data_IF_848596774392
#
_entry.id   IF_848596774392
#
_cell.length_a   1.000
_cell.length_b   1.000
_cell.length_c   1.000
_cell.angle_alpha   90.00
_cell.angle_beta   90.00
_cell.angle_gamma   90.00
#
_symmetry.space_group_name_H-M   'P 1'
#
loop_
_entity.id
_entity.type
_entity.pdbx_description
1 polymer ?
#
# COMPACT_ATOMS: atom_id res chain seq x y z
N UNK A 1 -22.31 25.65 21.06
CA UNK A 1 -21.43 23.85 21.10
C UNK A 1 -20.31 24.05 19.87
N UNK A 2 -19.52 23.71 20.64
CA UNK A 2 -18.51 23.23 19.44
C UNK A 2 -18.67 21.90 19.30
N UNK A 3 -18.40 21.60 17.48
CA UNK A 3 -18.21 20.58 17.12
C UNK A 3 -16.68 20.49 16.68
N UNK A 4 -15.95 19.67 17.11
CA UNK A 4 -15.01 19.41 16.38
C UNK A 4 -14.79 19.10 15.04
N UNK A 5 -13.29 19.55 14.79
CA UNK A 5 -13.98 19.66 13.36
C UNK A 5 -13.43 18.21 12.11
N UNK A 6 -14.31 18.15 11.51
CA UNK A 6 -14.44 17.08 10.66
C UNK A 6 -13.37 15.86 10.18
N UNK A 7 -13.10 14.85 10.40
CA UNK A 7 -11.42 14.40 10.38
C UNK A 7 -11.81 14.51 8.74
N UNK A 8 -10.71 14.89 8.69
CA UNK A 8 -9.48 14.97 7.06
C UNK A 8 -10.01 13.51 6.82
N UNK A 9 -10.36 13.10 5.73
CA UNK A 9 -10.70 11.82 4.59
C UNK A 9 -9.73 12.05 3.50
N UNK A 10 -8.40 10.80 3.47
CA UNK A 10 -7.25 10.81 2.90
C UNK A 10 -7.65 9.95 1.71
N UNK A 11 -7.23 10.11 0.14
CA UNK A 11 -7.33 8.77 -0.70
C UNK A 11 -6.27 8.41 -0.90
N UNK A 12 -6.09 7.21 -0.78
CA UNK A 12 -4.67 6.19 -1.00
C UNK A 12 -4.63 5.46 -1.61
N UNK A 13 -3.64 5.04 -2.37
CA UNK A 13 -3.53 3.86 -3.58
C UNK A 13 -2.32 3.11 -2.99
N UNK A 14 -2.67 1.70 -3.61
CA UNK A 14 -1.41 0.72 -2.91
C UNK A 14 -1.43 -0.26 -3.86
N UNK A 15 -0.33 -0.76 -3.88
CA UNK A 15 0.24 -1.82 -5.32
C UNK A 15 0.32 -3.26 -4.15
N UNK A 16 -0.18 -4.47 -5.31
CA UNK A 16 -0.11 -5.49 -5.30
C UNK A 16 1.25 -5.89 -6.11
N UNK A 17 2.13 -6.10 -5.43
CA UNK A 17 3.24 -6.13 -6.50
C UNK A 17 4.46 -7.21 -6.25
N UNK A 18 3.62 -8.35 -7.04
CA UNK A 18 4.73 -9.67 -6.85
C UNK A 18 6.17 -9.63 -7.16
N UNK A 19 6.94 -10.64 -6.66
CA UNK A 19 8.21 -10.89 -6.24
C UNK A 19 8.39 -11.17 -7.69
N UNK A 20 9.36 -10.42 -8.71
CA UNK A 20 9.63 -11.30 -10.09
C UNK A 20 10.52 -12.71 -9.88
N UNK A 21 10.30 -13.80 -10.63
CA UNK A 21 10.40 -15.36 -10.37
C UNK A 21 10.04 -15.92 -9.34
N UNK A 22 8.61 -15.24 -8.23
CA UNK A 22 8.13 -15.52 -7.22
C UNK A 22 7.10 -15.25 -7.11
N UNK A 23 5.90 -15.62 -7.62
CA UNK A 23 4.17 -14.77 -7.68
C UNK A 23 4.23 -15.34 -6.49
N UNK A 24 4.50 -15.78 -5.12
CA UNK A 24 3.61 -16.45 -4.32
C UNK A 24 4.16 -14.83 -2.95
N UNK A 25 5.11 -14.21 -3.50
CA UNK A 25 5.63 -13.33 -2.61
C UNK A 25 5.48 -11.55 -3.16
N UNK A 26 5.44 -10.72 -2.08
CA UNK A 26 5.01 -9.50 -2.51
C UNK A 26 5.34 -8.51 -2.05
N UNK A 27 5.75 -7.49 -2.70
CA UNK A 27 6.87 -6.68 -2.10
C UNK A 27 5.95 -5.69 -0.67
N UNK A 28 6.42 -5.51 0.62
CA UNK A 28 5.75 -4.85 1.58
C UNK A 28 7.00 -3.74 1.50
N UNK A 29 6.62 -2.70 2.32
CA UNK A 29 7.68 -1.72 2.87
C UNK A 29 7.25 -1.39 4.61
N UNK A 30 8.25 -1.10 5.24
CA UNK A 30 8.05 -0.36 6.91
C UNK A 30 8.09 1.12 7.03
N UNK A 31 7.34 1.59 7.14
CA UNK A 31 7.33 3.09 7.61
C UNK A 31 8.44 3.59 8.66
N UNK A 32 8.68 4.52 8.35
CA UNK A 32 9.73 5.49 8.77
C UNK A 32 9.37 5.33 10.55
N UNK A 33 10.39 5.36 11.23
CA UNK A 33 9.99 5.68 12.81
C UNK A 33 9.70 7.15 12.83
N UNK A 34 8.29 7.45 13.95
CA UNK A 34 7.49 8.87 14.12
C UNK A 34 6.03 8.42 13.40
N UNK A 35 5.34 9.40 14.43
CA UNK A 35 4.03 9.65 13.32
C UNK A 35 3.16 8.01 14.63
N UNK A 36 2.13 8.32 14.44
CA UNK A 36 1.02 7.13 15.15
C UNK A 36 1.38 5.91 14.38
N UNK A 37 1.71 6.09 13.25
CA UNK A 37 1.89 4.75 12.27
C UNK A 37 3.16 4.43 12.29
N UNK A 38 4.46 4.69 12.93
CA UNK A 38 5.60 4.54 12.72
C UNK A 38 5.87 3.20 12.55
N UNK A 39 6.76 2.28 12.32
CA UNK A 39 6.97 1.33 12.10
C UNK A 39 6.03 0.42 11.48
N UNK A 40 5.12 0.56 11.03
CA UNK A 40 4.40 -0.52 10.33
C UNK A 40 4.55 -0.37 9.21
N UNK A 41 4.12 -1.66 8.89
CA UNK A 41 3.85 -2.79 7.44
C UNK A 41 2.88 -2.34 6.66
N UNK A 42 3.00 -1.78 5.44
CA UNK A 42 2.15 -1.82 4.48
C UNK A 42 2.27 -2.25 2.88
N UNK A 43 1.67 -1.95 2.50
CA UNK A 43 1.85 -1.99 0.72
C UNK A 43 2.62 -0.84 0.35
N UNK A 44 2.78 -0.92 -0.74
CA UNK A 44 3.66 0.27 -1.55
C UNK A 44 2.65 0.86 -1.94
N UNK A 45 2.66 2.61 -1.72
CA UNK A 45 1.63 3.28 -2.59
C UNK A 45 2.10 4.96 -1.68
N UNK A 46 0.73 5.51 -1.75
CA UNK A 46 0.40 6.84 -1.40
C UNK A 46 -0.38 7.22 -1.55
N UNK A 47 -0.23 9.01 -1.34
CA UNK A 47 -1.49 9.89 -1.18
C UNK A 47 -2.03 10.34 -2.91
N UNK A 48 -2.86 9.73 -3.21
CA UNK A 48 -3.45 10.61 -4.32
C UNK A 48 -3.58 12.33 -4.20
N UNK A 49 -2.85 12.95 -5.19
CA UNK A 49 -2.74 13.79 -5.36
C UNK A 49 -3.75 14.56 -5.90
N UNK A 50 -4.64 16.05 -5.56
CA UNK A 50 -5.42 17.13 -6.79
C UNK A 50 -5.08 16.42 -8.53
N UNK A 51 -6.29 15.98 -9.02
CA UNK A 51 -5.99 16.18 -10.86
C UNK A 51 -5.13 14.53 -10.95
N UNK A 52 -4.67 13.82 -10.00
CA UNK A 52 -4.01 12.71 -10.20
C UNK A 52 -5.30 11.24 -10.39
N UNK A 53 -5.21 10.37 -11.20
CA UNK A 53 -5.90 9.15 -11.00
C UNK A 53 -5.20 8.29 -10.57
N UNK A 54 -5.82 7.56 -9.94
CA UNK A 54 -5.45 6.69 -8.55
C UNK A 54 -4.03 5.53 -9.54
N UNK A 55 -3.88 4.89 -10.59
CA UNK A 55 -2.93 4.50 -11.14
C UNK A 55 -1.32 5.90 -11.75
N UNK A 56 -1.99 6.48 -11.73
CA UNK A 56 -1.11 7.68 -11.88
C UNK A 56 -0.64 8.01 -10.62
N UNK A 57 -1.08 8.26 -9.76
CA UNK A 57 -0.44 8.45 -8.02
C UNK A 57 0.06 7.31 -7.55
N UNK A 58 0.02 6.09 -8.08
CA UNK A 58 0.53 4.92 -7.39
C UNK A 58 2.01 5.14 -8.39
N UNK A 59 1.82 5.05 -9.76
CA UNK A 59 2.93 4.99 -10.56
C UNK A 59 4.02 6.08 -9.93
N UNK A 60 3.48 6.79 -9.35
CA UNK A 60 4.24 8.51 -9.07
C UNK A 60 5.29 7.92 -7.72
N UNK A 61 4.16 7.65 -6.72
CA UNK A 61 4.70 7.29 -5.21
C UNK A 61 5.77 6.75 -5.42
N UNK A 62 5.56 5.17 -6.11
CA UNK A 62 6.70 3.96 -6.33
C UNK A 62 7.70 4.54 -6.95
N UNK A 63 7.68 5.27 -7.94
CA UNK A 63 8.82 6.10 -8.17
C UNK A 63 9.86 6.95 -7.73
N UNK A 64 9.00 7.87 -6.32
CA UNK A 64 9.48 8.65 -5.52
C UNK A 64 10.27 7.78 -4.31
N UNK A 65 9.90 7.18 -4.17
CA UNK A 65 9.80 6.68 -2.51
C UNK A 65 10.65 4.86 -2.65
N UNK A 66 10.61 4.33 -3.77
CA UNK A 66 11.06 3.40 -4.43
C UNK A 66 12.25 3.05 -5.50
N UNK A 67 11.60 4.62 -6.05
CA UNK A 67 13.19 4.39 -7.44
C UNK A 67 12.76 3.23 -8.30
N UNK A 68 11.19 2.57 -8.71
CA UNK A 68 10.88 1.37 -9.44
C UNK A 68 9.91 1.83 -10.52
N UNK A 69 9.83 1.86 -11.96
CA UNK A 69 9.05 1.94 -12.70
C UNK A 69 7.54 0.44 -12.63
N UNK A 70 6.37 0.95 -12.39
CA UNK A 70 5.59 -0.37 -12.74
C UNK A 70 4.56 0.29 -13.41
N UNK A 71 4.15 -0.77 -13.77
CA UNK A 71 3.14 -1.27 -14.63
C UNK A 71 1.74 -1.72 -13.59
N UNK A 72 0.91 -0.71 -13.85
CA UNK A 72 -0.15 -0.51 -13.06
C UNK A 72 -1.02 -1.30 -13.56
N UNK A 73 -1.61 -2.70 -13.33
CA UNK A 73 -2.87 -3.50 -13.35
C UNK A 73 -4.41 -2.79 -12.71
N UNK A 74 -5.51 -3.86 -12.76
CA UNK A 74 -6.63 -3.74 -12.36
C UNK A 74 -6.48 -3.20 -10.78
N UNK A 75 -7.52 -2.55 -10.56
CA UNK A 75 -7.90 -2.49 -9.18
C UNK A 75 -8.86 -3.49 -8.57
N UNK A 76 -7.98 -4.09 -7.72
CA UNK A 76 -8.26 -5.16 -6.75
C UNK A 76 -9.49 -5.19 -5.58
N UNK A 77 -9.45 -4.26 -4.69
CA UNK A 77 -9.64 -4.11 -3.36
C UNK A 77 -9.93 -2.55 -2.93
N UNK A 78 -11.46 -2.39 -2.32
CA UNK A 78 -11.59 -0.53 -2.26
C UNK A 78 -12.19 -0.78 -0.70
N UNK A 79 -11.60 0.07 -0.22
CA UNK A 79 -12.46 0.55 1.50
C UNK A 79 -11.53 1.52 2.17
N UNK A 80 -12.76 1.99 3.56
CA UNK A 80 -12.74 2.57 4.09
C UNK A 80 -11.85 2.45 5.74
N UNK A 81 -10.96 3.21 6.05
CA UNK A 81 -11.10 2.59 7.36
C UNK A 81 -10.77 3.71 8.57
N UNK A 82 -11.27 4.22 9.26
CA UNK A 82 -10.98 5.36 10.47
C UNK A 82 -9.98 5.23 11.25
N UNK A 83 -8.77 6.24 11.39
CA UNK A 83 -8.20 6.32 12.72
C UNK A 83 -8.89 7.81 13.67
N UNK A 84 -8.31 7.53 14.60
CA UNK A 84 -8.66 8.46 15.31
C UNK A 84 -8.34 10.21 14.87
N UNK A 85 -7.50 10.05 13.80
CA UNK A 85 -6.67 11.26 13.25
C UNK A 85 -7.47 11.64 12.00
N UNK A 86 -7.57 10.59 11.05
CA UNK A 86 -8.07 10.91 9.91
C UNK A 86 -8.67 9.61 9.53
N UNK A 87 -9.76 9.49 8.25
CA UNK A 87 -10.04 8.67 7.55
C UNK A 87 -9.75 8.32 6.56
N UNK A 88 -9.37 6.78 6.36
CA UNK A 88 -8.43 6.54 5.29
C UNK A 88 -9.34 5.75 4.27
N UNK A 89 -9.44 5.93 3.10
CA UNK A 89 -10.18 5.94 1.72
C UNK A 89 -8.87 5.10 0.64
N UNK A 90 -8.85 2.94 0.97
CA UNK A 90 -7.55 3.06 0.29
C UNK A 90 -8.16 2.01 -0.65
N UNK A 91 -7.16 2.14 -1.61
CA UNK A 91 -7.64 1.42 -3.18
C UNK A 91 -6.56 0.53 -3.41
N UNK A 92 -6.37 -0.47 -3.96
CA UNK A 92 -5.20 -2.02 -3.66
C UNK A 92 -5.46 -2.21 -5.61
N UNK A 93 -4.10 -1.91 -6.33
CA UNK A 93 -4.28 -2.66 -7.60
C UNK A 93 -3.01 -3.68 -7.78
N UNK A 94 -3.14 -4.05 -8.62
CA UNK A 94 -2.29 -5.26 -9.39
C UNK A 94 -1.31 -4.68 -10.03
N UNK A 95 -0.14 -4.52 -9.58
CA UNK A 95 0.82 -4.56 -10.29
C UNK A 95 1.92 -5.02 -10.42
N UNK A 96 3.14 -4.61 -11.55
CA UNK A 96 4.29 -5.53 -12.20
C UNK A 96 5.34 -4.46 -11.59
N UNK A 97 6.70 -5.30 -11.18
CA UNK A 97 7.96 -4.42 -11.69
C UNK A 97 8.06 -4.25 -13.35
N UNK A 98 8.41 -2.94 -13.87
CA UNK A 98 8.64 -2.91 -15.21
C UNK A 98 9.67 -2.67 -15.17
N UNK A 99 10.73 -1.62 -14.45
CA UNK A 99 11.88 -1.82 -14.27
C UNK A 99 12.22 -1.41 -12.84
N UNK A 100 14.00 -1.28 -12.80
CA UNK A 100 14.17 -1.31 -11.22
C UNK A 100 14.23 -2.02 -10.31
N UNK A 101 14.89 -2.28 -9.65
CA UNK A 101 15.36 -2.61 -8.01
C UNK A 101 14.72 -2.09 -7.21
N UNK A 102 13.67 -2.17 -6.29
CA UNK A 102 13.27 -1.15 -5.27
C UNK A 102 14.38 -1.09 -4.08
N UNK A 103 14.32 0.37 -4.06
CA UNK A 103 14.80 1.06 -2.91
C UNK A 103 14.00 1.81 -1.70
N UNK A 104 14.99 1.76 -0.45
CA UNK A 104 14.36 2.25 0.48
C UNK A 104 14.76 4.12 0.71
N UNK A 105 13.90 4.76 -0.04
CA UNK A 105 14.16 6.21 -0.54
C UNK A 105 13.24 6.80 0.16
N UNK A 106 12.01 5.85 0.54
CA UNK A 106 10.82 6.78 1.70
C UNK A 106 10.48 5.59 2.92
N UNK A 107 10.88 4.34 2.83
CA UNK A 107 10.77 4.06 3.69
C UNK A 107 12.04 3.63 4.70
N UNK A 108 11.52 2.32 5.87
CA UNK A 108 12.69 1.98 6.72
C UNK A 108 13.30 0.71 6.30
N UNK A 109 12.09 -0.21 5.85
CA UNK A 109 13.28 -1.14 5.13
C UNK A 109 11.67 -1.88 4.27
N UNK A 110 12.39 -2.92 3.25
CA UNK A 110 11.66 -3.68 2.30
C UNK A 110 11.69 -4.70 2.32
N UNK A 111 10.25 -5.44 2.25
CA UNK A 111 10.95 -7.07 1.76
C UNK A 111 9.58 -7.72 1.02
N UNK A 112 9.98 -8.83 0.34
CA UNK A 112 9.26 -9.15 -0.59
C UNK A 112 8.56 -10.80 0.50
N UNK A 113 7.10 -11.05 1.03
CA UNK A 113 6.79 -11.79 1.45
C UNK A 113 5.16 -12.21 1.29
N UNK A 114 5.40 -13.87 1.51
CA UNK A 114 4.36 -14.40 1.42
C UNK A 114 2.97 -13.67 2.14
N UNK A 115 1.97 -13.50 1.90
CA UNK A 115 0.61 -13.22 2.62
C UNK A 115 0.84 -14.02 3.93
N UNK A 116 1.35 -15.13 4.49
CA UNK A 116 1.26 -15.61 6.03
C UNK A 116 2.23 -14.84 6.72
N UNK A 117 3.12 -14.95 5.94
CA UNK A 117 4.50 -14.07 6.64
C UNK A 117 4.38 -12.56 6.79
N UNK A 118 3.70 -11.91 6.30
CA UNK A 118 3.17 -10.38 6.69
C UNK A 118 2.07 -10.41 7.35
N UNK A 119 0.80 -11.70 7.61
CA UNK A 119 0.07 -11.21 9.08
C UNK A 119 0.15 -11.96 10.49
N UNK A 120 2.13 -12.25 10.46
CA UNK A 120 2.86 -12.15 11.55
C UNK A 120 3.84 -10.82 11.74
N UNK A 121 3.50 -9.47 10.89
CA UNK A 121 4.08 -8.56 11.06
C UNK A 121 3.16 -7.23 11.56
N UNK A 122 3.69 -6.48 12.40
CA UNK A 122 2.69 -5.34 12.50
C UNK A 122 2.58 -4.02 11.27
N UNK A 123 1.09 -4.79 11.16
CA UNK A 123 0.64 -4.01 10.16
C UNK A 123 -0.06 -2.88 10.21
N UNK A 124 -0.31 -1.59 9.52
CA UNK A 124 -1.12 -0.73 9.32
C UNK A 124 -2.28 -1.21 9.22
N UNK A 125 -3.71 -0.31 9.85
CA UNK A 125 -4.60 -1.26 9.75
C UNK A 125 -5.51 -1.39 9.05
N UNK A 126 -5.33 0.05 7.84
CA UNK A 126 -6.14 0.43 6.86
C UNK A 126 -5.81 -1.35 5.93
N UNK A 127 -4.30 -1.57 6.42
CA UNK A 127 -3.67 -2.50 5.24
C UNK A 127 -4.37 -4.11 5.49
N UNK A 128 -5.01 -4.28 6.43
CA UNK A 128 -5.39 -5.54 7.27
C UNK A 128 -6.69 -5.89 6.64
N UNK A 129 -7.64 -5.44 6.28
CA UNK A 129 -8.47 -5.64 5.72
C UNK A 129 -7.96 -6.58 4.08
N UNK A 130 -7.83 -6.11 3.14
CA UNK A 130 -6.97 -6.53 1.95
C UNK A 130 -5.84 -7.54 2.27
N UNK A 131 -5.27 -7.35 3.18
CA UNK A 131 -4.28 -8.41 3.60
C UNK A 131 -5.29 -9.63 3.73
N UNK A 132 -5.83 -9.52 4.53
CA UNK A 132 -6.80 -10.97 5.65
C UNK A 132 -7.44 -11.37 3.68
N UNK A 133 -8.01 -10.56 3.18
CA UNK A 133 -8.59 -11.16 1.70
C UNK A 133 -7.54 -11.89 0.53
N UNK A 134 -6.43 -11.31 0.61
CA UNK A 134 -5.53 -11.45 -0.27
C UNK A 134 -4.99 -13.08 0.68
N UNK A 135 -4.61 -13.17 1.71
CA UNK A 135 -4.11 -14.34 2.27
C UNK A 135 -5.87 -15.72 2.08
N UNK A 136 -6.64 -15.01 1.86
CA UNK A 136 -8.08 -16.00 1.68
C UNK A 136 -8.56 -16.46 0.28
N UNK A 137 -7.27 -15.98 -0.78
CA UNK A 137 -7.38 -16.20 -1.78
C UNK A 137 -8.38 -15.30 -2.58
N UNK A 138 -9.14 -14.32 -2.05
CA UNK A 138 -10.46 -13.78 -2.57
C UNK A 138 -9.92 -12.74 -3.60
N UNK A 139 -8.04 -12.77 -3.76
CA UNK A 139 -7.98 -11.20 -4.48
C UNK A 139 -7.08 -12.24 -5.55
N UNK A 140 -7.27 -11.98 -6.98
CA UNK A 140 -6.25 -12.33 -7.87
C UNK A 140 -4.86 -11.30 -8.01
N UNK A 141 -3.81 -11.39 -7.49
CA UNK A 141 -3.15 -10.33 -8.33
C UNK A 141 -2.41 -10.66 -9.45
N UNK A 142 -2.42 -11.28 -9.87
CA UNK A 142 -2.06 -11.56 -11.60
C UNK A 142 -3.21 -11.17 -12.32
N UNK A 143 -4.70 -10.92 -12.04
CA UNK A 143 -5.93 -10.71 -12.67
C UNK A 143 -6.06 -9.54 -13.71
#
# INVERSE_FOLDING_TARGET
LTQGAAKRTVRVVAALIPQPGDASRFLVQQRLPGGSRGLLWEFPGGKVEPGESEPEALARECREELDVRLQVGRRLWVGTHEYSDLTVELALYAARLESGEPKTLGANALAFLTPAEMKALPFCEADIPPLEDLAAGRLDPLG
#
